data_IF_180024038775
#
_entry.id   IF_180024038775
#
_cell.length_a   1.000
_cell.length_b   1.000
_cell.length_c   1.000
_cell.angle_alpha   90.00
_cell.angle_beta   90.00
_cell.angle_gamma   90.00
#
_symmetry.space_group_name_H-M   'P 1'
#
loop_
_entity.id
_entity.type
_entity.pdbx_description
1 polymer ?
#
# COMPACT_ATOMS: atom_id res chain seq x y z
N UNK A 1 3.73 1.63 21.25
CA UNK A 1 4.57 3.05 21.29
C UNK A 1 6.22 2.80 21.04
N UNK A 2 6.70 3.33 20.09
CA UNK A 2 7.29 4.48 20.40
C UNK A 2 6.51 5.59 19.69
N UNK A 3 5.66 5.55 18.96
CA UNK A 3 4.45 6.79 18.95
C UNK A 3 2.81 5.42 18.67
N UNK A 4 2.74 4.79 19.47
CA UNK A 4 1.58 3.72 19.35
C UNK A 4 0.57 3.77 20.53
N UNK A 5 -0.50 3.28 20.19
CA UNK A 5 -1.99 3.40 20.84
C UNK A 5 -1.64 1.90 22.03
N UNK A 6 -0.67 0.93 21.47
CA UNK A 6 -0.88 0.04 22.44
C UNK A 6 0.70 -0.70 22.40
N UNK A 7 1.35 -1.26 23.30
CA UNK A 7 2.33 -1.83 23.86
C UNK A 7 2.45 -2.90 23.25
N UNK A 8 1.61 -4.03 23.57
CA UNK A 8 1.40 -5.38 23.30
C UNK A 8 2.22 -5.75 22.19
N UNK A 9 2.19 -5.00 20.87
CA UNK A 9 2.99 -5.76 19.60
C UNK A 9 4.58 -5.94 19.74
N UNK A 10 4.90 -5.05 20.68
CA UNK A 10 6.03 -4.99 21.12
C UNK A 10 7.30 -6.85 21.12
N UNK A 11 6.93 -7.96 20.49
CA UNK A 11 6.81 -9.29 20.60
C UNK A 11 8.29 -9.62 19.66
N UNK A 12 8.73 -8.70 18.74
CA UNK A 12 9.88 -8.38 17.96
C UNK A 12 10.38 -7.45 18.12
N UNK A 13 10.76 -6.98 19.56
CA UNK A 13 11.77 -5.59 19.58
C UNK A 13 13.25 -5.80 19.21
N UNK A 14 13.80 -5.80 17.94
CA UNK A 14 15.17 -5.55 17.80
C UNK A 14 15.83 -5.20 19.30
N UNK A 15 17.36 -5.72 19.32
CA UNK A 15 18.09 -4.98 20.43
C UNK A 15 18.23 -3.61 20.46
N UNK A 16 17.35 -2.83 20.79
CA UNK A 16 18.01 -1.23 20.93
C UNK A 16 18.45 -0.73 22.32
N UNK A 17 19.47 0.03 22.58
CA UNK A 17 20.35 0.27 23.39
C UNK A 17 19.83 1.89 23.61
N UNK A 18 19.22 2.36 24.78
CA UNK A 18 19.08 3.94 25.31
C UNK A 18 20.44 4.91 24.75
N UNK A 19 20.63 5.58 24.95
CA UNK A 19 21.77 6.76 24.78
C UNK A 19 21.13 7.92 25.33
N UNK A 20 22.48 8.04 26.50
CA UNK A 20 22.59 9.45 27.33
C UNK A 20 22.10 10.38 26.93
N UNK A 21 20.76 11.18 27.73
CA UNK A 21 21.10 12.69 26.97
C UNK A 21 21.93 13.34 26.44
N UNK A 22 22.97 13.50 27.14
CA UNK A 22 24.26 14.37 26.67
C UNK A 22 25.05 13.33 25.50
N UNK A 23 25.17 12.30 25.59
CA UNK A 23 25.64 11.94 24.62
C UNK A 23 25.30 12.37 22.88
N UNK A 24 23.44 12.20 23.15
CA UNK A 24 22.61 12.83 21.91
C UNK A 24 22.74 14.34 21.85
N UNK A 25 22.89 15.00 22.75
CA UNK A 25 23.17 16.22 22.90
C UNK A 25 24.50 16.43 22.33
N UNK A 26 25.26 16.29 22.72
CA UNK A 26 27.19 16.14 21.81
C UNK A 26 26.92 15.18 20.64
N UNK A 27 26.58 14.46 20.21
CA UNK A 27 26.40 13.83 18.51
C UNK A 27 25.97 15.10 17.57
N UNK A 28 24.63 15.36 18.45
CA UNK A 28 24.14 16.09 17.66
C UNK A 28 24.42 18.09 17.69
N UNK A 29 25.40 18.33 18.66
CA UNK A 29 25.86 19.55 18.86
C UNK A 29 24.77 20.56 19.41
N UNK A 30 23.70 20.19 19.62
CA UNK A 30 22.64 20.69 20.14
C UNK A 30 23.56 21.49 21.35
N UNK A 31 22.30 22.67 21.68
CA UNK A 31 23.00 23.95 22.88
C UNK A 31 23.13 22.76 24.19
N UNK A 32 24.08 23.03 24.88
CA UNK A 32 24.67 22.19 26.02
C UNK A 32 23.45 22.19 27.02
N UNK A 33 22.29 23.26 27.18
CA UNK A 33 21.45 23.87 28.27
C UNK A 33 20.08 23.08 28.03
N UNK A 34 20.11 21.97 27.04
CA UNK A 34 18.59 22.16 26.90
C UNK A 34 18.26 20.88 27.88
N UNK A 35 16.92 20.83 28.33
CA UNK A 35 16.46 20.64 29.33
C UNK A 35 16.16 18.69 28.77
N UNK A 36 15.82 18.11 29.75
CA UNK A 36 15.53 16.31 28.81
C UNK A 36 14.34 16.65 28.00
N UNK A 37 14.17 15.72 27.47
CA UNK A 37 12.92 15.80 26.26
C UNK A 37 11.79 15.44 27.56
N UNK A 38 10.95 16.72 27.35
CA UNK A 38 9.18 16.92 28.52
C UNK A 38 8.49 15.93 27.96
N UNK A 39 7.80 15.50 28.02
CA UNK A 39 6.13 15.02 27.70
C UNK A 39 5.20 16.05 28.32
N UNK A 40 4.39 16.83 28.14
CA UNK A 40 3.69 17.50 28.79
C UNK A 40 2.29 17.31 27.61
N UNK A 41 1.55 16.52 29.13
CA UNK A 41 -0.11 16.18 28.26
C UNK A 41 -0.89 17.58 28.30
N UNK A 42 -1.35 17.68 27.01
CA UNK A 42 -2.41 19.04 26.54
C UNK A 42 -3.70 18.65 26.13
N UNK A 43 -4.42 19.45 25.79
CA UNK A 43 -5.87 18.75 25.02
C UNK A 43 -5.35 18.50 23.59
N UNK A 44 -4.18 19.38 23.33
CA UNK A 44 -3.72 18.90 21.46
C UNK A 44 -2.91 17.65 21.65
N UNK A 45 -2.69 16.69 22.83
CA UNK A 45 -2.16 15.33 23.02
C UNK A 45 -1.15 16.05 23.86
N UNK A 46 0.66 14.65 23.47
CA UNK A 46 1.48 15.35 24.04
C UNK A 46 2.13 16.19 23.30
N UNK A 47 2.58 17.78 24.30
CA UNK A 47 3.27 18.19 23.63
C UNK A 47 4.91 17.54 23.88
N UNK A 48 6.05 17.91 22.96
CA UNK A 48 7.43 17.67 23.11
C UNK A 48 8.40 17.95 22.03
N UNK A 49 9.32 18.20 22.48
CA UNK A 49 10.71 18.82 21.46
C UNK A 49 11.26 17.50 20.68
N UNK A 50 11.50 17.54 19.82
CA UNK A 50 12.19 16.69 18.66
C UNK A 50 13.27 16.92 17.98
N UNK A 51 14.35 16.84 18.03
CA UNK A 51 15.40 16.84 16.98
C UNK A 51 14.80 16.53 15.87
N UNK A 52 14.63 17.09 14.80
CA UNK A 52 14.01 17.19 13.32
C UNK A 52 14.65 17.05 12.53
N UNK A 53 15.29 16.28 11.42
CA UNK A 53 15.96 16.90 10.26
C UNK A 53 14.98 16.60 8.69
N UNK A 54 15.15 17.64 7.61
CA UNK A 54 13.91 16.73 6.60
C UNK A 54 14.93 16.29 5.94
N UNK A 55 14.05 15.16 5.94
CA UNK A 55 14.83 13.80 4.65
C UNK A 55 15.79 13.56 3.71
N UNK A 56 15.66 14.45 2.86
CA UNK A 56 16.37 14.83 1.73
C UNK A 56 18.02 15.11 1.97
N UNK A 57 18.30 15.57 3.57
CA UNK A 57 19.92 16.04 4.34
C UNK A 57 19.76 14.84 4.63
N UNK A 58 19.56 13.46 4.87
CA UNK A 58 20.12 12.34 5.64
C UNK A 58 20.19 11.43 4.28
N UNK A 59 18.93 11.36 3.47
CA UNK A 59 18.73 10.10 2.62
C UNK A 59 19.20 10.36 1.35
N UNK A 60 20.24 11.15 0.92
CA UNK A 60 20.11 11.93 -0.28
C UNK A 60 20.36 10.70 -1.38
N UNK A 61 21.20 10.16 -0.84
CA UNK A 61 21.38 8.84 -1.85
C UNK A 61 20.90 7.57 -2.10
N UNK A 62 19.42 7.49 -1.37
CA UNK A 62 18.35 6.89 -1.66
C UNK A 62 17.13 7.42 -2.28
N UNK A 63 16.84 6.47 -3.53
CA UNK A 63 15.80 6.42 -3.90
C UNK A 63 14.45 6.68 -3.32
N UNK A 64 13.76 7.66 -2.77
CA UNK A 64 12.74 7.13 -1.77
C UNK A 64 11.55 7.90 -2.73
N UNK A 65 10.49 7.12 -2.78
CA UNK A 65 9.25 7.94 -3.35
C UNK A 65 8.48 8.05 -1.92
N UNK A 66 8.60 9.38 -2.63
CA UNK A 66 7.30 9.95 -1.39
C UNK A 66 5.57 9.98 -1.99
N UNK A 67 5.01 9.73 -1.19
CA UNK A 67 3.93 10.02 -0.75
C UNK A 67 3.26 11.06 -1.85
N UNK A 68 2.43 11.11 -3.12
CA UNK A 68 2.35 12.21 -4.04
C UNK A 68 1.12 12.96 -3.38
N UNK A 69 0.46 12.60 -1.67
CA UNK A 69 -0.63 13.29 -1.52
C UNK A 69 0.24 14.41 -0.25
N UNK A 70 1.67 14.30 0.16
CA UNK A 70 2.03 15.15 0.81
C UNK A 70 3.75 15.65 0.42
N UNK A 71 4.30 17.24 0.18
CA UNK A 71 5.04 17.38 -0.19
C UNK A 71 6.75 17.15 0.24
N UNK A 72 7.60 16.79 -0.21
CA UNK A 72 8.97 16.30 0.55
C UNK A 72 9.42 17.02 1.45
N UNK A 73 8.96 18.44 1.46
CA UNK A 73 9.28 19.54 2.51
C UNK A 73 8.72 19.13 4.01
N UNK A 74 7.42 18.36 3.77
CA UNK A 74 6.82 17.92 5.44
C UNK A 74 7.53 16.91 5.75
N UNK A 75 8.40 16.12 5.19
CA UNK A 75 8.89 14.86 5.57
C UNK A 75 10.17 15.27 6.46
N UNK A 76 10.09 14.38 7.85
CA UNK A 76 11.52 14.12 8.53
C UNK A 76 11.83 12.95 9.27
N UNK A 77 13.01 13.05 9.63
CA UNK A 77 13.48 12.26 10.36
C UNK A 77 13.81 12.65 11.87
N UNK A 78 13.36 12.33 13.01
CA UNK A 78 13.11 12.50 14.34
C UNK A 78 13.92 11.96 14.96
N UNK A 79 15.14 12.50 15.04
CA UNK A 79 16.27 11.57 15.70
C UNK A 79 16.04 11.46 17.26
N UNK A 80 16.14 9.99 17.14
CA UNK A 80 16.00 9.41 18.59
C UNK A 80 17.18 9.29 19.52
N UNK A 81 16.92 8.92 20.98
CA UNK A 81 17.73 9.16 21.73
C UNK A 81 18.29 7.43 22.24
N UNK A 82 18.24 6.51 21.38
CA UNK A 82 18.39 4.97 20.88
C UNK A 82 19.23 4.79 19.49
N UNK A 83 19.66 3.93 19.85
CA UNK A 83 20.46 2.99 18.60
C UNK A 83 20.41 1.59 18.62
N UNK A 84 20.39 0.91 17.69
CA UNK A 84 20.40 -0.40 17.20
C UNK A 84 21.59 -1.40 18.04
N UNK A 85 21.55 -2.10 18.44
CA UNK A 85 23.02 -3.15 19.33
C UNK A 85 24.02 -3.58 17.81
N UNK A 86 23.20 -3.89 16.78
CA UNK A 86 24.26 -4.17 16.02
C UNK A 86 24.87 -2.70 15.25
N UNK A 87 24.57 -2.01 15.67
CA UNK A 87 25.10 -0.33 14.59
C UNK A 87 25.20 0.50 15.57
N UNK A 88 26.37 0.48 16.60
CA UNK A 88 26.69 0.65 17.37
C UNK A 88 27.24 2.63 16.81
N UNK A 89 26.57 3.62 17.91
CA UNK A 89 27.27 4.59 17.38
C UNK A 89 26.25 5.48 16.39
N UNK A 90 25.43 4.67 15.58
CA UNK A 90 24.31 5.25 14.96
C UNK A 90 22.92 5.30 15.45
N UNK A 91 22.30 6.91 16.02
CA UNK A 91 21.12 6.93 16.36
C UNK A 91 20.66 6.45 15.21
N UNK A 92 18.81 6.59 15.86
CA UNK A 92 17.64 6.06 15.25
C UNK A 92 17.36 6.78 14.30
N UNK A 93 16.68 7.10 13.69
CA UNK A 93 15.75 8.01 13.44
C UNK A 93 14.43 7.96 12.48
N UNK A 94 13.56 8.12 13.02
CA UNK A 94 12.21 7.53 13.13
C UNK A 94 11.32 8.22 11.91
N UNK A 95 10.96 8.31 10.58
CA UNK A 95 10.06 8.69 9.26
C UNK A 95 8.91 9.32 10.42
N UNK A 96 8.80 11.00 10.14
CA UNK A 96 7.46 11.27 10.32
C UNK A 96 7.44 12.27 9.25
N UNK A 97 6.34 13.33 9.27
CA UNK A 97 5.78 14.54 8.52
C UNK A 97 5.00 15.11 9.21
N UNK A 98 5.09 16.73 8.85
CA UNK A 98 4.44 17.48 9.74
C UNK A 98 3.64 18.01 8.76
N UNK A 99 2.03 18.54 8.63
CA UNK A 99 1.87 19.02 7.69
C UNK A 99 1.33 20.50 8.02
N UNK A 100 1.40 21.54 6.97
CA UNK A 100 0.94 22.41 7.67
C UNK A 100 -0.20 23.28 8.11
N UNK A 101 -0.19 23.64 8.98
CA UNK A 101 -1.20 24.29 10.28
C UNK A 101 -1.60 25.18 10.04
N UNK A 102 -2.48 26.04 10.41
CA UNK A 102 -3.28 27.30 10.05
C UNK A 102 -2.66 28.20 11.76
N UNK A 103 -2.81 27.05 12.85
CA UNK A 103 -2.36 27.63 13.90
C UNK A 103 -0.86 27.26 14.77
N UNK A 104 -0.42 27.60 15.53
CA UNK A 104 0.99 27.33 15.92
C UNK A 104 1.25 26.13 16.32
N UNK A 105 0.27 25.43 16.80
CA UNK A 105 0.16 23.78 17.04
C UNK A 105 0.36 23.00 15.52
N UNK A 106 2.03 22.19 16.20
CA UNK A 106 2.71 21.57 15.00
C UNK A 106 2.50 20.08 14.94
N UNK A 107 1.32 19.40 14.65
CA UNK A 107 1.21 18.22 15.04
C UNK A 107 2.35 17.00 14.02
N UNK A 108 2.43 16.10 14.83
CA UNK A 108 3.84 15.35 14.08
C UNK A 108 3.37 13.80 14.08
N UNK A 109 2.94 13.59 12.67
CA UNK A 109 2.27 11.90 12.38
C UNK A 109 3.44 10.73 12.02
N UNK A 110 3.55 9.58 12.14
CA UNK A 110 4.31 8.45 11.96
C UNK A 110 4.04 8.61 10.67
N UNK A 111 5.64 8.25 9.90
CA UNK A 111 5.17 8.49 8.50
C UNK A 111 6.41 6.94 8.16
N UNK A 112 5.99 6.44 7.10
CA UNK A 112 6.71 5.23 6.57
C UNK A 112 7.16 5.28 5.11
N UNK A 113 8.03 5.26 5.19
CA UNK A 113 8.79 5.38 3.19
C UNK A 113 9.18 4.60 2.59
N UNK A 114 8.83 4.20 1.44
CA UNK A 114 9.52 3.38 0.08
C UNK A 114 10.77 3.56 -0.09
N UNK A 115 11.70 2.61 0.49
CA UNK A 115 12.92 3.14 -0.04
C UNK A 115 13.73 1.81 -0.49
N UNK A 116 14.34 2.48 -1.99
CA UNK A 116 15.07 1.25 -2.50
C UNK A 116 16.31 0.59 -1.80
N UNK A 117 16.21 -0.29 -1.83
CA UNK A 117 17.65 -1.49 -1.25
C UNK A 117 18.39 -1.80 -1.74
N UNK A 118 18.29 -2.27 -3.21
CA UNK A 118 19.22 -2.68 -4.39
C UNK A 118 18.70 -1.75 -5.65
N UNK A 119 20.33 -1.04 -6.13
CA UNK A 119 20.45 -0.24 -7.69
C UNK A 119 20.38 -0.96 -8.37
N UNK A 120 19.60 -0.78 -9.01
CA UNK A 120 19.65 -1.88 -10.65
C UNK A 120 19.99 -3.45 -10.18
N UNK A 121 19.67 -4.02 -11.39
CA UNK A 121 18.81 -4.24 -12.56
C UNK A 121 17.49 -4.18 -12.29
N UNK A 122 17.08 -4.66 -10.57
CA UNK A 122 15.92 -4.60 -10.53
C UNK A 122 15.38 -3.71 -9.34
N UNK A 123 14.73 -2.92 -9.20
CA UNK A 123 14.95 -1.46 -7.63
C UNK A 123 13.85 -2.18 -6.55
N UNK A 124 14.37 -2.77 -5.70
CA UNK A 124 13.00 -3.94 -5.03
C UNK A 124 13.14 -2.81 -4.05
N UNK A 125 11.78 -2.30 -3.64
CA UNK A 125 11.54 -1.30 -2.22
C UNK A 125 11.38 -2.17 -1.22
N UNK A 126 11.48 -1.39 -0.47
CA UNK A 126 11.08 -1.88 1.42
C UNK A 126 10.33 -0.95 1.73
N UNK A 127 9.35 -1.01 2.49
CA UNK A 127 9.00 0.12 3.62
C UNK A 127 9.75 0.19 4.89
N UNK A 128 10.42 1.95 5.28
CA UNK A 128 11.01 1.76 6.39
C UNK A 128 10.20 2.88 6.97
N UNK A 129 10.06 3.03 8.59
CA UNK A 129 9.95 4.06 9.49
C UNK A 129 10.76 4.44 10.34
N UNK A 130 12.30 3.61 10.31
CA UNK A 130 13.44 3.34 11.36
C UNK A 130 14.69 3.89 10.51
N UNK A 131 15.53 4.24 10.12
CA UNK A 131 16.72 4.20 9.63
C UNK A 131 18.39 4.72 10.84
N UNK A 132 19.12 3.57 10.62
CA UNK A 132 20.41 4.03 11.75
C UNK A 132 20.89 5.45 10.93
N UNK A 133 21.56 5.97 11.96
CA UNK A 133 21.78 7.91 11.34
C UNK A 133 23.10 7.03 12.06
N UNK A 134 24.17 6.85 10.77
CA UNK A 134 25.56 6.61 11.22
C UNK A 134 26.36 8.28 11.65
N UNK A 135 27.16 7.94 12.25
CA UNK A 135 28.27 9.41 12.33
C UNK A 135 28.09 10.25 11.66
N UNK A 136 28.71 9.44 10.37
CA UNK A 136 28.75 10.70 9.41
C UNK A 136 27.57 11.10 8.27
N UNK A 137 26.22 10.24 9.07
CA UNK A 137 25.15 10.88 8.33
C UNK A 137 24.74 11.78 8.83
N UNK A 138 25.07 12.29 10.35
CA UNK A 138 24.56 12.96 11.46
C UNK A 138 25.67 14.42 11.58
N UNK A 139 26.82 14.04 10.94
CA UNK A 139 27.68 15.09 10.57
C UNK A 139 27.52 16.01 9.18
N UNK A 140 26.87 15.02 8.47
CA UNK A 140 26.23 15.53 6.79
C UNK A 140 25.01 16.62 7.13
N UNK A 141 24.14 16.42 8.23
CA UNK A 141 22.99 16.80 8.24
C UNK A 141 23.03 17.68 9.00
N UNK A 142 23.76 18.19 10.13
CA UNK A 142 23.83 18.29 11.40
C UNK A 142 23.49 19.75 11.40
N UNK A 143 23.68 20.97 10.63
CA UNK A 143 23.55 22.18 10.42
C UNK A 143 22.25 21.87 10.10
N UNK A 144 21.03 21.05 9.30
CA UNK A 144 19.61 21.21 9.22
C UNK A 144 18.59 20.42 10.62
N UNK A 145 19.45 20.03 11.31
CA UNK A 145 18.85 20.02 12.47
C UNK A 145 18.37 20.95 13.22
N UNK A 146 17.00 20.60 13.23
CA UNK A 146 15.89 21.37 14.12
C UNK A 146 15.26 20.91 15.05
N UNK A 147 15.65 22.51 16.43
CA UNK A 147 14.38 21.31 17.63
C UNK A 147 13.13 22.12 17.36
N UNK A 148 12.36 21.04 16.78
CA UNK A 148 10.86 21.59 17.06
C UNK A 148 9.97 21.42 18.18
N UNK A 149 9.26 22.02 18.47
CA UNK A 149 8.00 21.50 19.74
C UNK A 149 6.89 21.37 18.56
N UNK A 150 6.85 19.92 19.14
CA UNK A 150 5.33 19.09 18.35
C UNK A 150 4.58 18.49 19.13
N UNK A 151 3.51 18.12 18.61
CA UNK A 151 2.50 17.76 19.50
C UNK A 151 1.74 16.38 18.57
N UNK A 152 2.30 15.25 19.48
CA UNK A 152 1.52 13.38 19.14
C UNK A 152 0.60 13.78 20.06
N UNK A 153 -0.47 13.46 18.44
CA UNK A 153 -2.19 13.61 18.61
C UNK A 153 -2.60 12.05 19.63
N UNK A 154 -3.39 12.53 20.94
CA UNK A 154 -3.28 11.06 22.04
C UNK A 154 -5.05 11.16 21.02
N UNK A 155 -5.24 9.67 20.54
CA UNK A 155 -6.27 9.64 19.82
C UNK A 155 -8.01 9.42 20.72
N UNK A 156 -7.58 8.77 21.88
CA UNK A 156 -9.49 9.45 22.82
C UNK A 156 -9.43 10.45 23.78
N UNK A 157 -8.54 11.35 23.80
CA UNK A 157 -8.43 12.81 24.50
C UNK A 157 -8.53 14.12 23.75
N UNK A 158 -8.37 13.63 22.27
CA UNK A 158 -9.38 14.52 21.63
C UNK A 158 -10.79 14.98 21.08
N UNK A 159 -11.59 14.57 21.74
CA UNK A 159 -12.78 13.90 21.80
C UNK A 159 -14.04 15.11 22.25
N UNK A 160 -13.21 16.11 22.70
CA UNK A 160 -14.20 17.48 23.07
C UNK A 160 -14.24 19.03 21.83
N UNK A 161 -13.05 18.89 21.34
CA UNK A 161 -12.63 19.93 20.35
C UNK A 161 -12.18 20.00 19.17
N UNK A 162 -12.13 18.56 18.59
CA UNK A 162 -11.75 18.93 17.42
C UNK A 162 -12.45 18.01 16.23
N UNK A 163 -13.63 18.32 15.85
CA UNK A 163 -14.91 18.09 14.88
C UNK A 163 -14.10 18.46 13.28
N UNK A 164 -13.04 18.97 13.16
CA UNK A 164 -12.22 19.31 12.03
C UNK A 164 -11.10 18.56 11.57
N UNK A 165 -10.62 17.41 12.39
CA UNK A 165 -9.84 16.53 11.90
C UNK A 165 -10.05 16.38 10.33
N UNK A 166 -9.19 16.37 9.48
CA UNK A 166 -9.69 15.60 8.04
C UNK A 166 -9.73 14.11 8.40
N UNK A 167 -11.05 13.68 7.97
CA UNK A 167 -11.49 12.85 8.11
C UNK A 167 -10.40 11.32 7.59
N UNK A 168 -9.61 12.21 6.84
CA UNK A 168 -8.50 10.71 6.19
C UNK A 168 -7.48 10.70 6.74
N UNK A 169 -7.28 11.73 7.67
CA UNK A 169 -6.01 11.35 8.66
C UNK A 169 -6.22 10.77 9.90
N UNK A 170 -7.85 9.89 10.20
CA UNK A 170 -7.94 8.99 11.02
C UNK A 170 -7.11 7.93 11.04
N UNK A 171 -6.44 7.13 11.68
CA UNK A 171 -6.13 5.69 11.80
C UNK A 171 -7.56 4.63 11.67
N UNK A 172 -7.09 3.55 10.92
CA UNK A 172 -8.45 2.58 11.01
C UNK A 172 -8.59 2.06 12.16
N UNK A 173 -9.71 1.47 12.72
CA UNK A 173 -9.83 0.41 13.74
C UNK A 173 -9.80 -1.05 12.81
N UNK A 174 -11.06 -0.70 11.95
CA UNK A 174 -11.42 -1.82 11.19
C UNK A 174 -11.52 -1.14 9.15
N UNK A 175 -11.72 -2.37 8.52
CA UNK A 175 -12.54 -1.76 7.15
C UNK A 175 -13.60 -2.19 7.04
N UNK A 176 -14.46 -1.88 6.18
CA UNK A 176 -15.79 -2.38 5.84
C UNK A 176 -15.69 -1.34 4.01
N UNK A 177 -15.95 -2.62 3.45
CA UNK A 177 -15.84 -2.82 1.93
C UNK A 177 -17.59 -2.31 2.06
N UNK A 178 -18.34 -1.23 0.92
CA UNK A 178 -19.38 -1.48 0.17
C UNK A 178 -19.60 -1.39 -1.44
N UNK A 179 -20.59 -2.27 -1.51
CA UNK A 179 -20.95 -1.90 -2.81
C UNK A 179 -22.06 -0.57 -2.96
N UNK A 180 -21.48 0.16 -3.79
CA UNK A 180 -22.44 1.58 -3.93
C UNK A 180 -23.44 1.20 -5.41
N UNK A 181 -24.36 2.03 -5.13
CA UNK A 181 -25.88 1.71 -6.00
C UNK A 181 -25.15 1.87 -7.42
N UNK A 182 -24.68 2.85 -8.08
CA UNK A 182 -24.14 2.96 -9.30
C UNK A 182 -22.97 2.04 -9.78
N UNK A 183 -22.39 1.10 -8.94
CA UNK A 183 -21.65 -0.25 -9.10
C UNK A 183 -23.01 -1.25 -9.45
N UNK A 184 -23.46 -1.74 -8.94
CA UNK A 184 -24.68 -2.38 -8.51
C UNK A 184 -25.74 -2.57 -9.86
N UNK A 185 -25.93 -0.86 -9.97
CA UNK A 185 -26.92 -0.54 -11.46
C UNK A 185 -25.62 -1.66 -12.64
N UNK A 186 -24.32 -0.75 -12.63
CA UNK A 186 -23.45 -1.12 -13.92
C UNK A 186 -23.34 -2.92 -13.91
N UNK A 187 -23.37 -3.59 -13.19
CA UNK A 187 -23.31 -4.94 -12.97
C UNK A 187 -24.52 -5.31 -13.34
N UNK A 188 -25.60 -5.32 -12.86
CA UNK A 188 -27.05 -5.56 -13.37
C UNK A 188 -27.24 -5.31 -14.94
N UNK A 189 -26.42 -4.11 -15.51
CA UNK A 189 -27.11 -4.17 -17.11
C UNK A 189 -26.19 -5.09 -17.78
N UNK A 190 -25.07 -5.46 -17.21
CA UNK A 190 -23.74 -6.69 -17.54
C UNK A 190 -24.63 -8.02 -17.45
N UNK A 191 -25.72 -7.85 -16.84
CA UNK A 191 -26.32 -9.44 -16.45
C UNK A 191 -25.68 -10.10 -15.21
N UNK A 192 -24.93 -9.47 -14.64
CA UNK A 192 -24.42 -9.72 -13.14
C UNK A 192 -25.34 -9.58 -12.09
N UNK A 193 -25.88 -10.64 -11.22
CA UNK A 193 -26.07 -10.40 -9.33
C UNK A 193 -24.64 -10.02 -8.70
N UNK A 194 -24.79 -9.31 -7.97
CA UNK A 194 -23.62 -8.67 -7.23
C UNK A 194 -24.31 -9.05 -5.72
N UNK A 195 -23.28 -9.93 -4.86
CA UNK A 195 -23.81 -9.91 -3.63
C UNK A 195 -22.30 -9.28 -2.74
N UNK A 196 -22.54 -8.48 -1.63
CA UNK A 196 -21.20 -8.35 -0.99
C UNK A 196 -21.20 -8.77 0.63
N UNK A 197 -20.75 -9.78 0.67
CA UNK A 197 -20.59 -9.98 2.22
C UNK A 197 -19.40 -9.81 3.22
N UNK A 198 -19.86 -9.15 4.27
CA UNK A 198 -19.19 -8.45 5.30
C UNK A 198 -18.22 -9.51 5.63
N UNK A 199 -17.08 -9.22 7.05
CA UNK A 199 -16.46 -10.25 7.88
C UNK A 199 -17.46 -11.00 8.65
N UNK A 200 -17.05 -12.00 9.02
CA UNK A 200 -17.63 -13.11 9.98
C UNK A 200 -16.91 -13.23 11.23
N UNK A 201 -17.50 -14.19 12.46
CA UNK A 201 -16.22 -14.24 13.59
C UNK A 201 -14.68 -15.12 12.96
N UNK A 202 -15.10 -16.23 12.02
CA UNK A 202 -14.24 -17.01 12.15
C UNK A 202 -12.99 -16.37 10.52
N UNK A 203 -13.62 -15.25 10.11
CA UNK A 203 -12.87 -14.31 9.20
C UNK A 203 -12.88 -12.84 9.39
N UNK A 204 -12.49 -12.02 10.39
CA UNK A 204 -12.74 -10.45 10.96
C UNK A 204 -12.87 -9.55 9.99
N UNK A 205 -11.73 -10.20 9.05
CA UNK A 205 -10.73 -9.10 8.29
C UNK A 205 -10.95 -9.38 6.90
N UNK A 206 -12.19 -10.44 6.45
CA UNK A 206 -12.13 -10.67 5.24
C UNK A 206 -13.87 -10.16 4.57
N UNK A 207 -14.37 -9.71 3.43
CA UNK A 207 -14.90 -9.77 2.86
C UNK A 207 -14.98 -10.75 1.48
N UNK A 208 -16.53 -10.66 1.09
CA UNK A 208 -16.77 -11.85 -0.23
C UNK A 208 -17.56 -10.94 -1.13
N UNK A 209 -17.32 -10.70 -2.37
CA UNK A 209 -17.94 -10.44 -3.35
C UNK A 209 -18.43 -11.60 -4.52
N UNK A 210 -19.25 -11.36 -4.82
CA UNK A 210 -20.05 -12.66 -5.50
C UNK A 210 -20.66 -12.03 -6.61
N UNK A 211 -20.27 -12.43 -7.70
CA UNK A 211 -20.52 -11.77 -9.08
C UNK A 211 -21.20 -13.09 -9.95
N UNK A 212 -22.47 -13.15 -9.79
CA UNK A 212 -23.10 -14.72 -10.84
C UNK A 212 -24.09 -13.41 -11.89
N UNK A 213 -23.83 -14.81 -12.98
CA UNK A 213 -24.22 -14.70 -14.27
C UNK A 213 -25.00 -16.19 -14.54
N UNK A 214 -25.79 -16.45 -15.68
CA UNK A 214 -26.24 -17.73 -16.07
C UNK A 214 -25.28 -18.74 -16.38
N UNK A 215 -23.80 -18.50 -17.40
CA UNK A 215 -22.45 -19.10 -17.31
C UNK A 215 -21.74 -19.59 -16.29
N UNK A 216 -21.36 -18.47 -15.45
CA UNK A 216 -20.37 -18.66 -14.40
C UNK A 216 -20.70 -17.47 -13.49
N UNK A 217 -19.72 -17.53 -12.51
CA UNK A 217 -19.73 -16.84 -11.30
C UNK A 217 -18.47 -16.57 -10.90
N UNK A 218 -18.03 -15.63 -10.31
CA UNK A 218 -16.49 -14.56 -9.64
C UNK A 218 -17.03 -14.60 -8.59
N UNK A 219 -15.93 -14.96 -7.89
CA UNK A 219 -15.79 -14.85 -6.40
C UNK A 219 -14.28 -14.09 -5.92
N UNK A 220 -14.81 -13.23 -5.34
CA UNK A 220 -13.46 -11.94 -5.28
C UNK A 220 -13.42 -12.07 -3.73
N UNK A 221 -12.03 -12.52 -2.61
CA UNK A 221 -12.14 -12.74 -1.79
C UNK A 221 -11.19 -11.84 -1.16
N UNK A 222 -11.50 -10.09 -0.54
CA UNK A 222 -10.72 -9.01 -0.25
C UNK A 222 -10.25 -9.32 1.23
N UNK A 223 -9.04 -9.73 1.56
CA UNK A 223 -8.43 -9.60 2.75
C UNK A 223 -7.59 -8.28 2.92
N UNK A 224 -7.96 -7.79 4.68
CA UNK A 224 -7.31 -6.69 4.51
C UNK A 224 -6.63 -7.02 6.11
N UNK A 225 -5.31 -6.23 5.80
CA UNK A 225 -4.38 -6.05 7.20
C UNK A 225 -4.47 -4.26 7.89
N UNK A 226 -4.48 -4.48 8.72
CA UNK A 226 -4.31 -2.73 9.18
C UNK A 226 -2.56 -3.05 10.28
N UNK A 227 -1.72 -2.10 9.41
CA UNK A 227 -0.48 -1.53 10.15
C UNK A 227 -0.05 -0.07 11.02
N UNK A 228 0.89 -0.81 12.38
CA UNK A 228 1.16 0.25 12.74
C UNK A 228 -0.40 1.00 13.19
N UNK A 229 -1.05 0.62 14.13
CA UNK A 229 -2.55 0.70 15.03
C UNK A 229 -3.32 1.60 13.78
N UNK A 230 -3.69 1.06 12.61
CA UNK A 230 -4.45 1.33 11.62
C UNK A 230 -3.54 2.52 10.48
N UNK A 231 -2.28 2.89 11.08
CA UNK A 231 -2.52 4.35 9.91
C UNK A 231 -1.32 3.48 8.52
N UNK A 232 -1.70 2.28 8.77
CA UNK A 232 -1.27 1.39 7.36
C UNK A 232 -2.50 0.25 6.84
N UNK A 233 -3.30 0.72 5.42
CA UNK A 233 -4.02 -0.61 4.91
C UNK A 233 -3.12 -1.32 3.65
N UNK A 234 -3.36 -2.59 3.58
CA UNK A 234 -2.74 -3.64 2.94
C UNK A 234 -4.57 -4.03 2.41
N UNK A 235 -4.66 -4.05 1.44
CA UNK A 235 -5.86 -5.38 0.79
C UNK A 235 -5.29 -6.11 -0.39
N UNK A 236 -5.45 -7.20 -0.10
CA UNK A 236 -5.37 -8.28 -1.17
C UNK A 236 -6.93 -8.71 -1.44
N UNK A 237 -6.72 -9.07 -2.94
CA UNK A 237 -8.33 -9.75 -3.48
C UNK A 237 -7.33 -10.72 -4.49
N UNK A 238 -8.44 -12.08 -4.09
CA UNK A 238 -7.93 -12.85 -4.59
C UNK A 238 -9.00 -13.37 -5.30
N UNK A 239 -9.01 -13.33 -6.59
CA UNK A 239 -10.11 -13.63 -7.66
C UNK A 239 -10.46 -15.37 -8.36
N UNK A 240 -11.53 -15.80 -8.33
CA UNK A 240 -11.83 -17.14 -8.92
C UNK A 240 -12.73 -17.06 -9.67
N UNK A 241 -13.01 -17.95 -10.60
CA UNK A 241 -14.25 -18.12 -11.36
C UNK A 241 -14.68 -19.34 -11.68
N UNK A 242 -15.79 -20.01 -11.08
CA UNK A 242 -16.33 -21.17 -11.69
C UNK A 242 -17.63 -21.57 -12.86
N UNK A 243 -17.46 -22.08 -13.68
CA UNK A 243 -18.78 -22.41 -14.38
C UNK A 243 -19.55 -23.67 -14.22
N UNK A 244 -21.36 -23.62 -14.20
CA UNK A 244 -22.25 -24.86 -13.86
C UNK A 244 -21.86 -25.58 -15.23
N UNK A 245 -21.57 -25.06 -16.45
CA UNK A 245 -21.60 -26.22 -17.74
C UNK A 245 -20.34 -26.96 -17.81
N UNK A 246 -20.69 -28.29 -17.76
CA UNK A 246 -19.88 -29.65 -17.29
C UNK A 246 -19.42 -30.13 -16.22
N UNK A 247 -19.89 -31.24 -15.87
CA UNK A 247 -19.71 -32.32 -14.70
C UNK A 247 -18.76 -31.93 -13.69
N UNK A 248 -17.52 -31.50 -13.91
CA UNK A 248 -16.32 -30.89 -13.21
C UNK A 248 -16.35 -29.86 -12.72
N UNK A 249 -16.53 -29.17 -11.58
CA UNK A 249 -16.10 -27.88 -11.15
C UNK A 249 -14.86 -27.31 -11.23
N UNK A 250 -14.69 -27.14 -12.78
CA UNK A 250 -13.45 -26.82 -13.46
C UNK A 250 -13.20 -24.95 -13.14
N UNK A 251 -12.51 -24.81 -12.00
CA UNK A 251 -12.04 -23.75 -11.63
C UNK A 251 -10.97 -22.91 -12.55
N UNK A 252 -11.26 -22.04 -13.13
CA UNK A 252 -11.20 -20.79 -13.82
C UNK A 252 -9.84 -20.24 -12.69
N UNK A 253 -8.68 -20.08 -13.50
CA UNK A 253 -7.22 -19.60 -13.09
C UNK A 253 -7.36 -18.31 -14.02
N UNK A 254 -7.44 -17.00 -12.50
CA UNK A 254 -7.28 -15.52 -13.16
C UNK A 254 -5.98 -15.24 -13.37
N UNK A 255 -5.58 -14.56 -14.13
CA UNK A 255 -4.12 -13.95 -14.43
C UNK A 255 -4.12 -12.58 -14.13
N UNK A 256 -3.75 -11.80 -13.18
CA UNK A 256 -3.33 -12.61 -12.12
C UNK A 256 -4.35 -13.14 -11.37
N UNK A 257 -3.96 -14.14 -10.21
CA UNK A 257 -5.06 -14.52 -9.57
C UNK A 257 -5.32 -13.73 -8.29
N UNK A 258 -4.46 -12.95 -8.11
CA UNK A 258 -4.81 -11.85 -6.91
C UNK A 258 -3.98 -11.02 -7.15
N UNK A 259 -4.15 -9.45 -6.52
CA UNK A 259 -4.18 -7.57 -6.84
C UNK A 259 -4.41 -7.39 -5.33
N UNK A 260 -3.16 -6.27 -5.11
CA UNK A 260 -2.89 -5.96 -3.82
C UNK A 260 -2.83 -4.37 -3.96
N UNK A 261 -3.85 -3.67 -3.06
CA UNK A 261 -3.61 -2.04 -2.63
C UNK A 261 -2.31 -1.97 -1.42
N UNK A 262 -2.04 -0.81 -1.33
CA UNK A 262 -1.48 -0.24 0.08
C UNK A 262 -1.76 1.12 -0.26
N UNK A 263 -2.42 1.50 1.65
CA UNK A 263 -2.90 3.54 1.65
C UNK A 263 -2.05 3.30 2.76
N UNK A 264 -1.90 4.49 3.01
CA UNK A 264 -1.52 5.00 4.90
C UNK A 264 -2.49 6.39 4.86
N UNK A 265 -2.25 6.23 6.93
CA UNK A 265 -3.01 7.64 6.75
C UNK A 265 -2.64 8.93 6.08
N UNK A 266 -3.78 9.77 5.85
CA UNK A 266 -4.11 10.53 5.13
C UNK A 266 -4.85 9.74 3.56
N UNK A 267 -5.47 9.04 4.16
CA UNK A 267 -6.29 7.97 3.27
C UNK A 267 -6.11 8.53 1.42
N UNK A 268 -5.92 7.79 0.52
CA UNK A 268 -6.05 8.32 -0.92
C UNK A 268 -7.83 8.63 -1.35
N UNK A 269 -8.20 9.41 -1.55
CA UNK A 269 -9.49 9.23 -2.04
C UNK A 269 -10.30 8.43 -3.04
N UNK A 270 -9.46 7.87 -3.87
CA UNK A 270 -9.41 6.55 -4.74
C UNK A 270 -7.64 5.62 -4.75
N UNK A 271 -7.62 4.61 -4.63
CA UNK A 271 -6.99 3.83 -4.99
C UNK A 271 -6.96 3.01 -6.51
N UNK A 272 -5.54 2.78 -7.31
CA UNK A 272 -5.22 2.43 -8.72
C UNK A 272 -6.45 1.19 -9.03
N UNK A 273 -7.25 1.57 -10.39
CA UNK A 273 -7.44 0.52 -10.61
C UNK A 273 -6.71 -0.99 -11.39
N UNK A 274 -6.61 -2.14 -10.40
CA UNK A 274 -6.47 -3.29 -10.97
C UNK A 274 -7.15 -4.21 -11.71
N UNK A 275 -6.45 -4.77 -12.79
CA UNK A 275 -6.82 -5.93 -13.62
C UNK A 275 -6.74 -7.02 -13.55
N UNK A 276 -7.59 -8.04 -13.87
CA UNK A 276 -7.83 -9.63 -13.62
C UNK A 276 -8.34 -10.22 -14.94
N UNK A 277 -7.60 -10.97 -15.77
CA UNK A 277 -8.22 -11.55 -16.71
C UNK A 277 -8.45 -12.91 -16.57
N UNK A 278 -9.36 -13.46 -17.31
CA UNK A 278 -10.05 -14.86 -17.34
C UNK A 278 -9.67 -15.22 -19.28
N UNK A 279 -8.95 -16.07 -19.32
CA UNK A 279 -9.33 -16.74 -21.22
C UNK A 279 -10.37 -17.58 -21.08
N UNK A 280 -11.68 -17.37 -21.49
CA UNK A 280 -12.14 -18.19 -21.58
C UNK A 280 -12.88 -18.77 -23.02
N UNK A 281 -11.76 -19.94 -23.59
CA UNK A 281 -12.06 -20.44 -25.00
C UNK A 281 -11.78 -19.26 -26.42
N UNK A 282 -12.52 -18.83 -27.00
CA UNK A 282 -12.46 -17.87 -27.66
C UNK A 282 -13.25 -15.91 -27.27
N UNK A 283 -12.73 -15.68 -26.02
CA UNK A 283 -13.20 -15.03 -24.96
C UNK A 283 -12.20 -14.35 -24.04
N UNK A 284 -12.29 -13.02 -23.74
CA UNK A 284 -11.28 -13.09 -22.53
C UNK A 284 -12.55 -12.01 -21.59
N UNK A 285 -12.59 -11.98 -20.18
CA UNK A 285 -13.40 -11.59 -19.22
C UNK A 285 -12.28 -10.54 -18.57
N UNK A 286 -12.11 -9.51 -18.21
CA UNK A 286 -11.31 -8.67 -17.95
C UNK A 286 -12.21 -7.50 -16.48
N UNK A 287 -11.80 -8.31 -15.47
CA UNK A 287 -12.32 -8.15 -14.23
C UNK A 287 -11.48 -6.79 -13.59
N UNK A 288 -12.04 -5.42 -13.55
CA UNK A 288 -11.29 -4.03 -12.76
C UNK A 288 -12.40 -4.12 -11.60
N UNK A 289 -10.79 -3.80 -11.13
CA UNK A 289 -10.79 -3.62 -9.20
C UNK A 289 -10.53 -2.62 -8.55
N UNK A 290 -11.28 -1.56 -7.99
CA UNK A 290 -10.54 -0.67 -7.26
C UNK A 290 -11.63 -0.30 -6.09
N UNK A 291 -10.74 0.53 -5.30
CA UNK A 291 -11.12 0.98 -3.75
C UNK A 291 -11.29 2.56 -3.89
N UNK A 292 -12.34 2.98 -3.25
CA UNK A 292 -12.58 4.67 -3.15
C UNK A 292 -13.24 4.88 -1.92
N UNK A 293 -12.09 5.56 -1.07
CA UNK A 293 -12.88 6.12 0.06
C UNK A 293 -13.89 6.50 0.13
N UNK A 294 -14.64 6.96 1.52
CA UNK A 294 -15.87 7.77 1.31
C UNK A 294 -16.14 8.18 2.48
N UNK A 295 -15.87 7.54 3.94
CA UNK A 295 -15.67 8.13 5.09
C UNK A 295 -14.63 6.99 5.94
N UNK A 296 -14.21 7.26 7.61
CA UNK A 296 -13.22 6.95 7.87
C UNK A 296 -13.39 5.48 7.98
N UNK A 297 -12.97 4.30 7.90
CA UNK A 297 -12.61 2.98 7.85
C UNK A 297 -13.35 2.36 6.25
N UNK A 298 -14.17 2.94 5.63
CA UNK A 298 -15.08 2.87 4.56
C UNK A 298 -14.65 2.99 3.34
N UNK A 299 -15.02 1.93 2.55
CA UNK A 299 -14.12 2.03 1.15
C UNK A 299 -15.31 1.53 0.26
N UNK A 300 -15.89 2.48 -1.17
CA UNK A 300 -16.89 1.57 -1.66
C UNK A 300 -15.75 1.20 -2.94
N UNK A 301 -16.41 -0.21 -3.05
CA UNK A 301 -15.78 -1.25 -4.69
C UNK A 301 -16.17 -0.26 -5.79
N UNK A 302 -15.00 -0.09 -6.58
CA UNK A 302 -15.37 -0.02 -8.13
C UNK A 302 -15.40 -1.61 -8.72
N UNK A 303 -16.30 -1.84 -9.26
CA UNK A 303 -15.73 -3.31 -10.05
C UNK A 303 -16.62 -2.90 -11.30
N UNK A 304 -15.39 -3.21 -12.66
CA UNK A 304 -16.64 -2.98 -13.80
C UNK A 304 -15.87 -4.24 -14.50
N UNK A 305 -16.62 -5.08 -15.94
CA UNK A 305 -16.62 -6.29 -16.55
C UNK A 305 -16.23 -5.93 -18.16
N UNK A 306 -15.24 -6.29 -18.54
CA UNK A 306 -15.20 -6.06 -19.92
C UNK A 306 -15.10 -7.39 -20.63
N UNK A 307 -15.90 -7.84 -21.76
CA UNK A 307 -15.53 -9.18 -22.32
C UNK A 307 -15.23 -8.89 -23.64
N UNK A 308 -13.96 -9.21 -23.67
CA UNK A 308 -13.61 -8.96 -25.88
C UNK A 308 -13.30 -10.76 -26.40
N UNK A 309 -13.93 -10.20 -27.37
CA UNK A 309 -14.03 -12.05 -28.47
C UNK A 309 -12.83 -12.08 -29.07
N UNK A 310 -12.26 -12.91 -28.94
CA UNK A 310 -10.55 -12.87 -29.55
C UNK A 310 -10.55 -13.59 -30.88
N UNK A 311 -10.14 -13.07 -31.78
CA UNK A 311 -10.07 -13.38 -33.23
C UNK A 311 -9.50 -14.84 -33.10
N UNK A 312 -10.61 -15.10 -33.83
CA UNK A 312 -10.42 -16.82 -34.13
C UNK A 312 -9.51 -16.46 -35.32
N UNK A 313 -8.03 -17.29 -34.98
CA UNK A 313 -7.03 -18.00 -36.10
C UNK A 313 -7.85 -18.52 -37.21
N UNK A 314 -8.10 -17.82 -38.40
CA UNK A 314 -8.90 -18.51 -39.66
C UNK A 314 -7.29 -19.31 -40.57
N UNK A 315 -7.21 -20.40 -40.15
CA UNK A 315 -6.50 -21.52 -40.69
C UNK A 315 -7.16 -21.26 -41.68
N UNK A 316 -6.97 -21.16 -43.00
CA UNK A 316 -7.29 -21.46 -44.13
C UNK A 316 -6.10 -22.60 -44.76
N UNK A 317 -7.18 -23.45 -44.54
CA UNK A 317 -6.61 -24.82 -45.25
C UNK A 317 -7.12 -24.50 -46.74
N UNK A 318 -5.96 -24.17 -47.92
CA UNK A 318 -6.27 -23.94 -49.28
C UNK A 318 -5.78 -25.56 -49.70
N UNK A 319 -6.20 -26.33 -49.61
CA UNK A 319 -5.88 -27.72 -50.49
C UNK A 319 -5.99 -27.19 -51.70
N UNK A 320 -4.51 -27.32 -52.53
CA UNK A 320 -4.62 -27.57 -54.13
C UNK A 320 -4.24 -28.90 -54.16
N UNK A 321 -5.11 -29.74 -54.83
CA UNK A 321 -5.35 -30.48 -55.68
C UNK A 321 -5.33 -30.04 -57.10
N UNK A 322 -4.31 -30.17 -58.00
CA UNK A 322 -4.41 -30.23 -59.51
C UNK A 322 -3.52 -31.23 -59.82
N UNK A 323 -4.31 -32.64 -59.93
CA UNK A 323 -3.66 -33.59 -60.87
C UNK A 323 -2.99 -32.84 -62.09
N UNK A 324 -1.93 -33.52 -62.45
CA UNK A 324 -1.85 -33.78 -64.07
C UNK A 324 -0.50 -35.03 -64.16
N UNK A 325 -1.39 -36.57 -65.01
CA UNK A 325 -0.70 -37.53 -65.19
C UNK A 325 -1.52 -37.36 -66.14
N UNK A 326 -0.95 -37.92 -67.48
CA UNK A 326 0.04 -38.98 -68.33
C UNK A 326 0.57 -38.43 -69.05
N UNK A 327 1.91 -39.17 -69.52
CA UNK A 327 2.31 -38.64 -71.31
C UNK A 327 3.65 -39.80 -71.09
N UNK A 328 3.42 -41.43 -71.47
CA UNK A 328 4.25 -42.08 -72.06
C UNK A 328 4.87 -41.72 -73.27
N UNK A 329 6.36 -42.00 -73.07
CA UNK A 329 6.37 -41.75 -74.76
C UNK A 329 8.43 -41.94 -74.48
N UNK A 330 8.63 -42.90 -75.27
CA UNK A 330 9.87 -43.60 -75.55
C UNK A 330 10.94 -43.24 -76.28
N UNK A 331 12.23 -43.70 -75.77
CA UNK A 331 13.25 -44.12 -76.78
C UNK A 331 14.66 -42.94 -77.59
N UNK A 332 15.69 -43.10 -77.42
CA UNK A 332 17.10 -42.69 -78.05
C UNK A 332 17.62 -41.87 -77.16
N UNK A 333 18.91 -41.93 -76.93
CA UNK A 333 20.14 -42.85 -77.13
C UNK A 333 21.30 -42.14 -77.06
N UNK A 334 22.26 -42.10 -76.49
CA UNK A 334 23.85 -41.73 -76.48
C UNK A 334 24.62 -43.03 -75.06
N UNK A 335 24.94 -43.93 -75.71
CA UNK A 335 26.22 -44.52 -74.69
C UNK A 335 25.33 -45.84 -74.49
#
# INVERSE_FOLDING_TARGET
SLFASQPETSAKGGKIRAVSHTDVIRRLQLPRHLPPTRYSSTPHGIETQLPLVPLTYCLPQCDIQYPEAIPESQWYLAILGCEHTEHPGALLGRVCYIPPSDSDVQYVYCGLMRVCINPAPRKVYRLANLFPLSPATIDRCREHVTLKTVYISHPERASTQSDTRDARRQPHKTINLLLGRKTRRALRSQGYTAELRGPDEGHPTTHWLTLSCDDHTITVEYQHTLGYGGGLLMVEADVKMSRRALDEAGQIKANPSAVKWSDYALWHVSLATKEVAFTLAAEKLTLKLGLDWVAPSHYCLRVDIVTETLPVASGTSAELAQGTRPGVGSRRGSG
#
